data_IF_599108001761
#
_entry.id   IF_599108001761
#
_cell.length_a   1.000
_cell.length_b   1.000
_cell.length_c   1.000
_cell.angle_alpha   90.00
_cell.angle_beta   90.00
_cell.angle_gamma   90.00
#
_symmetry.space_group_name_H-M   'P 1'
#
loop_
_entity.id
_entity.type
_entity.pdbx_description
1 polymer ?
#
# COMPACT_ATOMS: atom_id res chain seq x y z
N UNK A 1 8.91 2.76 -2.46
CA UNK A 1 8.93 2.97 -4.15
C UNK A 1 7.77 1.84 -4.69
N UNK A 2 8.00 -0.14 -4.92
CA UNK A 2 7.03 -0.59 -5.20
C UNK A 2 6.01 -1.60 -3.71
N UNK A 3 5.87 -0.69 -2.93
CA UNK A 3 5.13 -1.09 -1.78
C UNK A 3 4.40 -0.41 -1.12
N UNK A 4 4.24 0.88 -2.22
CA UNK A 4 2.80 1.82 -2.13
C UNK A 4 1.69 1.51 -2.10
N UNK A 5 1.14 0.84 -3.60
CA UNK A 5 -0.22 0.30 -4.02
C UNK A 5 -0.76 -0.68 -2.79
N UNK A 6 -0.01 -1.55 -2.24
CA UNK A 6 -0.37 -1.99 -1.00
C UNK A 6 -0.96 -1.01 -0.09
N UNK A 7 -0.44 -0.26 -0.03
CA UNK A 7 -0.96 0.82 1.45
C UNK A 7 -2.33 1.55 0.69
N UNK A 8 -2.30 2.31 -0.46
CA UNK A 8 -3.07 2.53 -1.00
C UNK A 8 -4.78 1.55 -0.97
N UNK A 9 -4.31 0.41 -1.31
CA UNK A 9 -5.33 -0.51 -1.56
C UNK A 9 -5.64 -0.82 0.14
N UNK A 10 -5.25 -0.61 0.60
CA UNK A 10 -5.34 -1.46 2.70
C UNK A 10 -6.12 0.04 2.76
N UNK A 11 -5.69 0.99 2.87
CA UNK A 11 -6.83 2.41 2.57
C UNK A 11 -8.00 2.47 2.36
N UNK A 12 -8.11 1.91 0.95
CA UNK A 12 -9.06 2.07 0.42
C UNK A 12 -10.03 0.66 0.89
N UNK A 13 -9.72 -0.11 1.56
CA UNK A 13 -10.72 -1.39 1.87
C UNK A 13 -10.85 -1.04 3.25
N UNK A 14 -10.03 -0.75 4.01
CA UNK A 14 -10.19 -0.75 5.56
C UNK A 14 -10.54 0.96 6.24
N UNK A 15 -10.31 1.28 5.35
CA UNK A 15 -10.48 3.11 5.83
C UNK A 15 -9.45 3.67 6.89
N UNK A 16 -9.08 4.80 7.33
CA UNK A 16 -8.13 5.20 8.39
C UNK A 16 -6.73 5.18 8.19
N UNK A 17 -6.30 4.54 9.07
CA UNK A 17 -4.65 4.40 8.96
C UNK A 17 -4.24 3.02 9.87
N UNK A 18 -3.30 2.87 9.44
CA UNK A 18 -2.86 1.95 10.30
C UNK A 18 -1.81 2.31 11.79
N UNK A 19 -2.06 1.68 12.80
CA UNK A 19 -1.59 2.10 14.43
C UNK A 19 0.07 1.62 14.66
N UNK A 20 0.47 0.56 14.13
CA UNK A 20 2.24 0.11 14.18
C UNK A 20 2.09 -0.54 12.63
N UNK A 21 3.72 -0.35 12.82
CA UNK A 21 4.49 -1.60 11.69
C UNK A 21 5.50 -2.78 12.39
N UNK A 22 5.70 -3.56 11.60
CA UNK A 22 6.54 -4.57 11.91
C UNK A 22 7.56 -4.91 10.57
N UNK A 23 8.71 -4.77 10.54
CA UNK A 23 9.35 -4.74 9.58
C UNK A 23 10.51 -4.94 9.53
N UNK A 24 10.99 -6.09 8.47
CA UNK A 24 12.24 -6.39 7.79
C UNK A 24 12.85 -6.30 6.50
N UNK A 25 14.17 -5.96 6.57
CA UNK A 25 14.33 -5.29 5.08
C UNK A 25 16.24 -6.05 4.80
N UNK A 26 16.53 -6.65 3.79
CA UNK A 26 17.50 -6.69 3.26
C UNK A 26 17.88 -6.51 2.14
N UNK A 27 19.15 -5.92 1.95
CA UNK A 27 19.87 -6.21 0.87
C UNK A 27 20.54 -7.65 0.42
N UNK A 28 20.79 -8.66 -0.83
CA UNK A 28 21.08 -9.11 -1.20
C UNK A 28 22.64 -8.95 -2.26
N UNK A 29 22.40 -8.31 -2.69
CA UNK A 29 23.16 -7.26 -3.43
C UNK A 29 24.33 -6.62 -3.18
N UNK A 30 25.62 -7.16 -3.16
CA UNK A 30 27.02 -6.55 -2.34
C UNK A 30 27.17 -5.58 -3.13
N UNK A 31 26.78 -4.75 -4.57
CA UNK A 31 27.25 -3.59 -5.01
C UNK A 31 26.60 -2.54 -4.14
N UNK A 32 27.26 -1.36 -4.34
CA UNK A 32 27.43 -0.64 -3.23
C UNK A 32 26.02 0.90 -3.43
N UNK A 33 25.12 -0.32 -3.58
CA UNK A 33 23.19 0.75 -3.92
C UNK A 33 23.39 0.39 -2.07
N UNK A 34 22.75 2.01 -1.72
CA UNK A 34 22.13 1.59 -0.45
C UNK A 34 21.27 1.46 0.02
N UNK A 35 20.40 0.46 -1.00
CA UNK A 35 18.92 -0.13 -1.36
C UNK A 35 18.70 -1.06 -0.63
N UNK A 36 17.73 -1.14 -0.11
CA UNK A 36 16.93 -2.90 0.24
C UNK A 36 16.56 -3.79 -1.49
N UNK A 37 16.72 -4.79 -1.89
CA UNK A 37 16.28 -5.82 -2.49
C UNK A 37 14.82 -6.35 -2.46
N UNK A 38 14.85 -6.40 -0.79
CA UNK A 38 13.70 -7.02 -0.32
C UNK A 38 13.17 -6.64 0.89
N UNK A 39 11.91 -6.40 0.97
CA UNK A 39 10.87 -6.11 2.15
C UNK A 39 10.06 -6.43 2.50
N UNK A 40 9.60 -6.89 3.83
CA UNK A 40 8.86 -7.64 4.63
C UNK A 40 8.14 -6.76 5.52
N UNK A 41 7.23 -6.13 5.97
CA UNK A 41 6.24 -5.71 6.87
C UNK A 41 4.75 -6.01 7.01
N UNK A 42 4.68 -5.98 7.78
CA UNK A 42 3.22 -6.22 8.56
C UNK A 42 2.50 -4.94 9.44
N UNK A 43 1.50 -4.06 8.96
CA UNK A 43 0.41 -3.69 9.36
C UNK A 43 -0.24 -3.61 10.25
N UNK A 44 -0.68 -3.10 11.13
CA UNK A 44 -1.67 -3.24 12.08
C UNK A 44 -3.07 -1.93 11.86
N UNK A 45 -4.18 -2.97 11.23
CA UNK A 45 -5.21 -1.85 11.14
C UNK A 45 -6.34 -2.16 12.17
N UNK A 46 -6.68 -1.72 13.16
CA UNK A 46 -7.40 -1.56 14.17
C UNK A 46 -7.51 -3.20 14.15
N UNK A 47 -6.70 -4.13 14.49
CA UNK A 47 -6.39 -5.85 14.42
C UNK A 47 -6.38 -6.47 13.00
N UNK A 48 -6.88 -5.88 12.09
CA UNK A 48 -6.39 -6.26 10.81
C UNK A 48 -5.01 -6.17 10.18
N UNK A 49 -4.71 -7.30 9.57
CA UNK A 49 -3.10 -7.30 9.51
C UNK A 49 -2.89 -7.58 8.07
N UNK A 50 -2.00 -6.64 7.94
CA UNK A 50 -1.66 -6.35 6.30
C UNK A 50 -0.13 -6.56 6.71
N UNK A 51 0.03 -8.17 5.61
CA UNK A 51 1.60 -8.72 5.06
C UNK A 51 1.84 -8.18 3.75
N UNK A 52 3.34 -7.01 3.70
CA UNK A 52 3.50 -6.82 2.31
C UNK A 52 4.80 -7.08 2.03
N UNK A 53 4.86 -7.77 1.39
CA UNK A 53 6.36 -8.47 0.77
C UNK A 53 6.30 -7.77 -0.67
N UNK A 54 7.48 -6.97 -0.79
CA UNK A 54 8.08 -6.40 -1.79
C UNK A 54 9.46 -7.10 -2.09
N UNK A 55 9.95 -7.10 -3.57
CA UNK A 55 11.28 -7.82 -4.03
C UNK A 55 11.56 -6.69 -5.17
N UNK A 56 13.11 -6.49 -5.31
CA UNK A 56 13.82 -5.90 -6.86
C UNK A 56 14.42 -7.30 -7.13
N UNK A 57 14.10 -8.48 -7.24
CA UNK A 57 15.16 -9.37 -7.49
C UNK A 57 14.62 -10.46 -8.43
N UNK A 58 13.19 -9.94 -8.89
CA UNK A 58 12.45 -10.07 -9.49
C UNK A 58 12.75 -10.21 -11.02
N UNK A 59 13.21 -10.85 -12.20
CA UNK A 59 12.55 -10.83 -13.52
C UNK A 59 11.60 -10.02 -14.38
N UNK A 60 10.47 -10.51 -13.67
CA UNK A 60 8.87 -9.85 -14.54
C UNK A 60 8.16 -9.25 -12.86
N UNK A 61 7.70 -8.01 -13.48
CA UNK A 61 6.81 -7.79 -12.93
C UNK A 61 5.50 -8.40 -12.44
N UNK A 62 5.44 -8.74 -11.04
CA UNK A 62 3.98 -9.50 -10.51
C UNK A 62 3.07 -9.14 -9.55
N UNK A 63 2.19 -8.60 -9.66
CA UNK A 63 1.38 -7.61 -8.33
C UNK A 63 0.66 -9.14 -7.84
N UNK A 64 0.78 -9.45 -6.13
CA UNK A 64 -0.46 -10.45 -5.77
C UNK A 64 -1.07 -9.70 -4.52
N UNK A 65 -2.28 -9.92 -4.60
CA UNK A 65 -3.01 -9.28 -3.91
C UNK A 65 -4.08 -10.57 -3.09
N UNK A 66 -3.82 -10.78 -1.83
CA UNK A 66 -5.14 -11.79 -1.48
C UNK A 66 -5.36 -10.89 -0.09
N UNK A 67 -7.08 -11.34 0.02
CA UNK A 67 -7.62 -10.72 1.12
C UNK A 67 -8.46 -12.09 1.54
N UNK A 68 -8.39 -12.02 2.71
CA UNK A 68 -8.63 -13.21 3.70
C UNK A 68 -9.50 -12.87 4.97
N UNK A 69 -11.21 -13.27 5.20
CA UNK A 69 -11.78 -13.15 6.10
C UNK A 69 -12.29 -14.88 6.47
N UNK A 70 -13.16 -14.39 7.15
CA UNK A 70 -14.14 -15.75 8.15
C UNK A 70 -14.75 -16.38 7.10
N UNK A 71 -15.54 -15.66 5.72
CA UNK A 71 -16.62 -16.26 5.37
C UNK A 71 -15.85 -16.86 3.44
N UNK A 72 -14.60 -16.77 3.70
CA UNK A 72 -13.72 -16.85 2.06
C UNK A 72 -12.53 -15.56 2.17
N UNK A 73 -12.23 -15.46 0.65
CA UNK A 73 -11.16 -15.25 0.07
C UNK A 73 -11.07 -14.16 -1.59
N UNK A 74 -10.65 -13.45 -1.06
CA UNK A 74 -10.17 -12.89 -2.69
C UNK A 74 -8.81 -12.45 -2.68
N UNK A 75 -8.76 -13.59 -4.16
CA UNK A 75 -7.25 -13.29 -4.47
C UNK A 75 -6.52 -12.51 -6.04
N UNK A 76 -5.78 -11.77 -6.26
CA UNK A 76 -6.12 -10.51 -7.39
C UNK A 76 -4.36 -11.08 -8.00
N UNK A 77 -4.24 -11.90 -9.60
CA UNK A 77 -3.11 -12.13 -10.07
C UNK A 77 -2.96 -11.20 -11.24
N UNK A 78 -2.23 -9.52 -11.39
CA UNK A 78 -2.62 -9.05 -12.49
C UNK A 78 -3.94 -8.66 -13.01
N UNK A 79 -4.49 -8.91 -13.83
CA UNK A 79 -5.91 -8.78 -14.24
C UNK A 79 -7.38 -9.86 -13.86
N UNK A 80 -6.40 -10.94 -13.49
CA UNK A 80 -7.56 -12.02 -12.63
C UNK A 80 -8.00 -11.77 -11.44
N UNK A 81 -9.38 -11.87 -11.44
CA UNK A 81 -9.78 -11.38 -9.69
C UNK A 81 -10.41 -13.35 -9.48
N UNK A 82 -10.06 -13.67 -8.45
CA UNK A 82 -10.57 -14.83 -8.05
C UNK A 82 -11.57 -14.41 -6.41
N UNK A 83 -12.59 -15.20 -6.84
CA UNK A 83 -13.23 -15.08 -5.29
C UNK A 83 -13.62 -16.57 -4.39
N UNK A 84 -13.30 -17.00 -3.82
CA UNK A 84 -13.86 -17.91 -2.80
C UNK A 84 -14.24 -17.69 -1.69
N UNK A 85 -15.90 -18.04 -2.28
CA UNK A 85 -16.87 -17.88 -0.66
C UNK A 85 -16.83 -19.42 -0.19
N UNK A 86 -17.26 -19.60 1.12
CA UNK A 86 -17.08 -20.88 1.54
C UNK A 86 -18.58 -21.54 1.06
N UNK A 87 -18.84 -23.08 0.78
CA UNK A 87 -18.87 -24.15 -0.05
C UNK A 87 -19.70 -23.59 -1.12
N UNK A 88 -19.19 -22.72 -1.75
CA UNK A 88 -19.43 -22.31 -3.53
C UNK A 88 -18.20 -22.81 -4.00
N UNK A 89 -18.57 -23.33 -5.46
CA UNK A 89 -17.75 -22.81 -6.56
C UNK A 89 -16.49 -21.88 -6.63
N UNK A 90 -15.53 -22.23 -6.60
CA UNK A 90 -14.90 -20.34 -7.37
C UNK A 90 -14.85 -19.38 -8.13
N UNK A 91 -15.07 -18.33 -8.09
CA UNK A 91 -15.46 -17.60 -9.49
C UNK A 91 -14.21 -17.05 -10.23
N UNK A 92 -14.40 -16.70 -11.20
CA UNK A 92 -13.49 -16.68 -11.88
C UNK A 92 -13.70 -15.26 -12.80
N UNK A 93 -12.97 -13.99 -12.60
CA UNK A 93 -13.57 -12.67 -13.12
C UNK A 93 -12.08 -11.86 -13.52
N UNK A 94 -12.26 -11.63 -15.02
CA UNK A 94 -11.21 -10.64 -15.69
C UNK A 94 -11.53 -9.65 -15.47
N UNK A 95 -10.55 -8.93 -14.93
CA UNK A 95 -10.46 -6.97 -14.68
C UNK A 95 -9.42 -7.22 -15.73
N UNK A 96 -9.65 -6.30 -16.66
CA UNK A 96 -9.09 -5.42 -17.94
C UNK A 96 -8.48 -4.24 -16.84
N UNK A 97 -6.83 -4.15 -16.47
CA UNK A 97 -6.42 -3.32 -15.86
C UNK A 97 -5.83 -2.63 -17.17
N UNK A 98 -5.07 -0.98 -17.09
CA UNK A 98 -4.75 -0.47 -17.87
C UNK A 98 -3.44 -0.31 -17.56
N UNK A 99 -2.96 -1.07 -16.72
CA UNK A 99 -1.43 -1.15 -16.43
C UNK A 99 0.07 -0.98 -17.37
N UNK A 100 -1.00 -1.26 -18.86
CA UNK A 100 0.29 -1.30 -19.84
C UNK A 100 0.12 -0.42 -20.17
N UNK A 101 -0.74 0.75 -19.90
CA UNK A 101 -0.67 1.89 -20.64
C UNK A 101 0.50 3.42 -20.21
N UNK A 102 1.38 2.90 -20.75
CA UNK A 102 2.65 4.00 -20.56
C UNK A 102 2.63 5.08 -19.90
N UNK A 103 1.50 5.56 -20.72
CA UNK A 103 1.17 6.64 -19.95
C UNK A 103 0.40 7.11 -18.68
N UNK A 104 0.08 6.29 -18.33
CA UNK A 104 -0.55 6.18 -17.31
C UNK A 104 -2.02 7.56 -17.05
N UNK A 105 -1.92 7.59 -18.25
CA UNK A 105 -2.78 9.18 -18.19
C UNK A 105 -4.08 9.46 -17.43
N UNK A 106 -4.82 8.35 -16.86
CA UNK A 106 -6.07 8.24 -16.14
C UNK A 106 -5.75 8.76 -14.84
N UNK A 107 -4.79 7.84 -14.47
CA UNK A 107 -4.00 8.02 -13.28
C UNK A 107 -3.47 9.42 -12.65
N UNK A 108 -2.75 10.08 -13.72
CA UNK A 108 -2.37 11.49 -13.51
C UNK A 108 -3.33 12.80 -13.68
N UNK A 109 -4.05 12.16 -14.44
CA UNK A 109 -5.46 13.38 -14.38
C UNK A 109 -6.24 13.10 -13.19
N UNK A 110 -6.46 11.70 -12.80
CA UNK A 110 -7.29 11.96 -11.42
C UNK A 110 -6.31 12.41 -10.17
N UNK A 111 -5.19 12.84 -10.12
CA UNK A 111 -4.68 13.33 -9.14
C UNK A 111 -4.38 14.72 -9.02
N UNK A 112 -4.65 15.56 -10.79
CA UNK A 112 -4.44 16.78 -10.53
C UNK A 112 -5.76 17.02 -10.72
N UNK A 113 -6.63 16.44 -10.86
CA UNK A 113 -8.31 16.64 -10.78
C UNK A 113 -8.90 16.72 -8.84
N UNK A 114 -7.99 15.99 -8.23
CA UNK A 114 -8.09 15.49 -6.81
C UNK A 114 -7.19 17.12 -6.15
N UNK A 115 -6.02 17.33 -6.75
CA UNK A 115 -5.36 18.94 -5.99
C UNK A 115 -6.45 19.87 -6.20
N UNK A 116 -6.70 19.87 -7.86
CA UNK A 116 -7.41 21.46 -8.03
C UNK A 116 -9.03 21.12 -6.93
N UNK A 117 -9.37 20.51 -7.14
CA UNK A 117 -11.03 20.12 -6.18
C UNK A 117 -10.71 20.64 -4.38
N UNK A 118 -9.39 19.83 -4.26
CA UNK A 118 -8.97 20.83 -2.50
C UNK A 118 -8.58 22.18 -2.79
N UNK A 119 -7.90 22.56 -3.80
CA UNK A 119 -7.55 23.78 -3.60
C UNK A 119 -8.98 25.14 -4.11
N UNK A 120 -9.93 24.62 -4.87
CA UNK A 120 -11.04 25.34 -4.70
C UNK A 120 -11.88 25.12 -4.13
N UNK A 121 -11.70 24.22 -3.47
CA UNK A 121 -13.03 23.19 -2.07
C UNK A 121 -12.37 23.17 -0.72
N UNK A 122 -12.23 24.19 0.22
CA UNK A 122 -12.16 23.61 1.74
C UNK A 122 -12.56 22.82 2.60
N UNK A 123 -13.47 22.05 2.05
CA UNK A 123 -14.01 21.05 2.80
C UNK A 123 -13.67 19.76 2.59
N UNK A 124 -12.95 19.50 0.84
CA UNK A 124 -12.28 18.54 0.59
C UNK A 124 -10.87 18.00 1.01
N UNK A 125 -10.91 16.59 1.64
CA UNK A 125 -9.86 16.10 1.90
C UNK A 125 -8.51 16.16 0.91
N UNK A 126 -7.78 16.24 1.34
CA UNK A 126 -6.39 16.22 0.46
C UNK A 126 -6.15 14.73 0.58
N UNK A 127 -6.93 13.28 0.18
CA UNK A 127 -6.56 12.39 0.23
C UNK A 127 -5.20 11.91 -0.25
N UNK A 128 -4.65 12.12 -1.70
CA UNK A 128 -3.33 12.03 -2.33
C UNK A 128 -2.39 12.57 -1.28
N UNK A 129 -2.30 14.03 -0.79
CA UNK A 129 -1.37 14.62 0.11
C UNK A 129 -1.34 13.98 1.42
N UNK A 130 -2.50 13.14 2.36
CA UNK A 130 -2.55 12.23 3.38
C UNK A 130 -1.96 11.12 3.31
N UNK A 131 -2.11 10.11 1.47
CA UNK A 131 -1.81 9.41 1.43
C UNK A 131 -0.03 8.76 1.27
N UNK A 132 0.84 10.12 0.81
CA UNK A 132 2.04 10.75 0.71
C UNK A 132 2.46 10.94 2.07
N UNK A 133 1.62 11.42 3.06
CA UNK A 133 2.35 11.50 4.16
C UNK A 133 2.65 10.03 4.97
N UNK A 134 1.24 9.52 5.19
CA UNK A 134 0.97 8.02 5.30
C UNK A 134 2.53 7.28 5.18
N UNK A 135 2.76 7.06 3.68
CA UNK A 135 3.91 6.22 3.20
C UNK A 135 5.42 6.46 3.72
N UNK A 136 5.11 8.21 3.80
CA UNK A 136 6.56 8.39 4.36
C UNK A 136 6.81 8.09 5.80
N UNK A 137 5.80 8.27 6.93
CA UNK A 137 6.04 8.01 7.93
C UNK A 137 5.77 6.03 7.99
N UNK A 138 5.27 5.26 7.56
CA UNK A 138 5.57 3.97 7.31
C UNK A 138 7.09 3.44 7.03
N UNK A 139 7.57 4.33 5.66
CA UNK A 139 9.21 3.95 4.91
C UNK A 139 9.99 4.45 6.12
N UNK A 140 9.62 5.37 7.11
CA UNK A 140 10.88 5.58 8.20
C UNK A 140 10.47 4.74 9.52
N UNK A 141 9.30 3.92 9.86
CA UNK A 141 9.13 3.44 10.60
C UNK A 141 9.31 2.12 10.62
N UNK A 142 9.62 1.39 9.50
CA UNK A 142 9.80 0.03 8.88
C UNK A 142 11.44 0.01 8.86
N UNK A 143 12.07 0.89 8.17
CA UNK A 143 13.59 0.94 8.62
C UNK A 143 13.91 1.16 10.02
N UNK A 144 13.06 1.24 10.77
CA UNK A 144 13.95 1.73 12.26
C UNK A 144 13.30 0.22 12.76
N UNK A 145 12.00 -0.31 12.70
CA UNK A 145 11.66 -1.50 12.99
C UNK A 145 12.52 -2.86 12.48
N UNK A 146 13.31 -2.91 11.32
CA UNK A 146 14.45 -3.46 10.62
C UNK A 146 15.65 -3.30 11.38
N UNK A 147 16.17 -2.04 11.65
CA UNK A 147 17.32 -1.66 12.43
C UNK A 147 17.11 -2.25 14.06
N UNK A 148 15.87 -2.53 14.32
CA UNK A 148 15.13 -3.14 15.69
C UNK A 148 15.10 -4.72 15.60
N UNK A 149 15.51 -5.32 14.73
CA UNK A 149 15.31 -6.65 15.18
C UNK A 149 13.42 -7.36 14.73
N UNK A 150 13.16 -6.32 13.90
CA UNK A 150 11.42 -6.30 13.25
C UNK A 150 10.54 -5.72 14.64
N UNK A 151 11.18 -5.24 15.85
CA UNK A 151 10.09 -4.67 16.64
C UNK A 151 8.66 -3.64 15.94
N UNK A 152 7.75 -4.18 16.82
CA UNK A 152 6.75 -2.93 16.20
C UNK A 152 6.93 -1.89 16.40
N UNK A 153 6.35 -0.71 15.86
CA UNK A 153 7.28 0.78 15.46
C UNK A 153 5.54 1.49 15.62
N UNK A 154 4.74 2.00 16.55
CA UNK A 154 4.15 2.63 16.29
C UNK A 154 3.94 3.79 15.27
N UNK A 155 3.26 3.94 14.29
CA UNK A 155 2.74 5.14 13.50
C UNK A 155 2.18 6.30 14.31
N UNK A 156 2.47 7.47 14.26
CA UNK A 156 2.02 9.05 15.01
C UNK A 156 1.47 9.68 13.26
N UNK A 157 0.53 8.52 12.89
CA UNK A 157 -0.18 9.80 11.44
C UNK A 157 -1.35 9.92 12.06
N UNK A 158 -1.26 11.83 12.08
CA UNK A 158 -3.18 12.17 12.23
C UNK A 158 -3.08 13.25 11.09
N UNK A 159 -4.53 13.23 10.49
CA UNK A 159 -4.88 14.46 9.40
C UNK A 159 -4.74 15.58 9.99
N UNK A 160 -4.72 15.74 11.34
CA UNK A 160 -4.63 16.99 11.88
C UNK A 160 -3.05 18.02 12.11
N UNK A 161 -2.10 16.93 11.22
CA UNK A 161 -0.70 17.72 11.12
C UNK A 161 -0.70 18.29 9.70
N UNK A 162 -1.54 18.22 8.83
CA UNK A 162 -1.83 18.86 7.27
C UNK A 162 -2.74 20.16 7.64
N UNK A 163 -3.50 20.62 8.88
CA UNK A 163 -4.34 21.64 9.04
C UNK A 163 -3.48 22.73 9.94
N UNK A 164 -2.28 22.79 10.16
CA UNK A 164 -1.44 23.59 10.89
C UNK A 164 -1.20 24.52 9.51
N UNK A 165 -1.67 24.63 8.27
CA UNK A 165 -0.82 25.47 7.04
C UNK A 165 -2.31 25.92 6.47
N UNK A 166 -2.74 27.11 6.92
CA UNK A 166 -4.51 27.16 6.63
C UNK A 166 -3.82 28.97 7.42
#
# INVERSE_FOLDING_TARGET
>A
DHGLDAISVAQTLFGGFPQRISAHTRSFNETNSQLEDVAVFCLDWENKLINISVSSLGSIPKAYYRIQGTEGEISIENNDVFLSVKDKPVQHIFVPTYFDDPGHTNWFNGLIENFLDCANNPNTEPFSLMEAGLVLEIAEKASHSSNNGGSWMGIEFTTKSLQMVG
#
